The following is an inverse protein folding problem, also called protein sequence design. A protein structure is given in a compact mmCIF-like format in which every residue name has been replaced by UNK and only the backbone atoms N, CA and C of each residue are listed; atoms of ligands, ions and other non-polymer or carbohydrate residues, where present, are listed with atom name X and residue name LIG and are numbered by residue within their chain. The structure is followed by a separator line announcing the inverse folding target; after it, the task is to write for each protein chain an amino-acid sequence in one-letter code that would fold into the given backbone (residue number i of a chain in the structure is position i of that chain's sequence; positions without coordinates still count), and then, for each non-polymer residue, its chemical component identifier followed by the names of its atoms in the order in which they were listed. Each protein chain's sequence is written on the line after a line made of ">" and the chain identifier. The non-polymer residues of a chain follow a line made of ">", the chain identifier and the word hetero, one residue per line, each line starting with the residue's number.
data_IF_258987071877
#
_entry.id   IF_258987071877
#
_cell.length_a   1.000
_cell.length_b   1.000
_cell.length_c   1.000
_cell.angle_alpha   90.00
_cell.angle_beta   90.00
_cell.angle_gamma   90.00
#
_symmetry.space_group_name_H-M   'P 1'
#
loop_
_entity.id
_entity.type
_entity.pdbx_description
1 polymer ?
#
# COMPACT_ATOMS: atom_id res chain seq x y z
N UNK A 1 28.13 -25.17 -45.07
CA UNK A 1 26.82 -25.24 -44.93
C UNK A 1 26.66 -25.09 -43.27
N UNK A 2 25.89 -24.30 -42.94
CA UNK A 2 25.43 -23.78 -41.35
C UNK A 2 24.24 -24.03 -41.07
N UNK A 3 24.02 -25.33 -40.21
CA UNK A 3 22.39 -25.47 -39.78
C UNK A 3 22.23 -24.19 -38.47
N UNK A 4 21.47 -23.72 -39.40
CA UNK A 4 20.16 -23.02 -38.70
C UNK A 4 19.64 -23.60 -36.95
N UNK A 5 20.27 -23.13 -36.02
CA UNK A 5 19.48 -23.62 -34.77
C UNK A 5 17.95 -22.91 -34.87
N UNK A 6 16.80 -23.44 -34.84
CA UNK A 6 15.86 -23.02 -34.39
C UNK A 6 15.51 -22.76 -33.13
N UNK A 7 14.98 -21.40 -32.56
CA UNK A 7 14.62 -21.51 -31.28
C UNK A 7 13.78 -22.20 -30.87
N UNK A 8 13.47 -22.66 -29.75
CA UNK A 8 12.67 -23.81 -29.62
C UNK A 8 11.63 -22.79 -28.56
N UNK A 9 10.62 -22.13 -28.95
CA UNK A 9 9.57 -21.44 -28.23
C UNK A 9 8.73 -22.60 -27.29
N UNK A 10 9.34 -22.06 -26.09
CA UNK A 10 8.88 -22.77 -24.25
C UNK A 10 7.76 -22.32 -25.24
N UNK A 11 6.44 -23.36 -24.93
CA UNK A 11 5.17 -23.61 -24.50
C UNK A 11 4.40 -23.78 -23.53
N UNK A 12 4.46 -22.57 -22.97
CA UNK A 12 3.37 -22.86 -21.52
C UNK A 12 1.91 -22.93 -22.09
N UNK A 13 1.74 -24.05 -21.63
CA UNK A 13 0.05 -24.27 -21.52
C UNK A 13 -0.64 -23.40 -20.88
N UNK A 14 -1.49 -22.70 -21.02
CA UNK A 14 -2.44 -22.17 -20.44
C UNK A 14 -3.18 -22.85 -18.96
N UNK A 15 -2.76 -24.03 -18.79
CA UNK A 15 -3.14 -24.87 -17.51
C UNK A 15 -1.88 -24.58 -16.62
N UNK A 16 -0.99 -24.38 -17.55
CA UNK A 16 0.82 -24.69 -16.49
C UNK A 16 0.63 -23.32 -15.51
N UNK A 17 0.30 -22.25 -16.09
CA UNK A 17 0.24 -21.14 -15.88
C UNK A 17 -0.97 -20.41 -14.59
N UNK A 18 -2.01 -21.27 -15.39
CA UNK A 18 -3.21 -21.00 -13.97
C UNK A 18 -2.84 -22.00 -12.93
N UNK A 19 -2.54 -23.04 -12.70
CA UNK A 19 -1.51 -23.58 -11.57
C UNK A 19 -0.24 -23.48 -10.84
N UNK A 20 0.40 -22.59 -11.57
CA UNK A 20 1.45 -21.63 -11.11
C UNK A 20 1.06 -20.72 -10.19
N UNK A 21 -0.28 -19.68 -10.66
CA UNK A 21 -0.84 -18.51 -10.25
C UNK A 21 -1.31 -18.87 -8.89
N UNK A 22 -2.36 -20.53 -8.98
CA UNK A 22 -2.76 -20.70 -7.69
C UNK A 22 -2.14 -21.10 -7.06
N UNK A 23 -0.97 -21.90 -7.13
CA UNK A 23 0.27 -22.29 -6.18
C UNK A 23 0.96 -21.13 -5.63
N UNK A 24 1.16 -19.99 -6.58
CA UNK A 24 1.65 -18.51 -5.88
C UNK A 24 0.53 -17.88 -4.65
N UNK A 25 -0.68 -17.90 -5.55
CA UNK A 25 -1.78 -17.49 -4.34
C UNK A 25 -1.55 -18.08 -2.59
N UNK A 26 -2.07 -19.18 -2.84
CA UNK A 26 -1.84 -19.82 -1.71
C UNK A 26 -0.63 -20.24 -1.03
N UNK A 27 0.66 -19.77 -1.80
CA UNK A 27 1.85 -19.30 -0.29
C UNK A 27 1.72 -17.97 0.05
N UNK A 28 1.06 -16.93 -0.38
CA UNK A 28 1.08 -15.77 -0.06
C UNK A 28 -0.22 -15.64 0.93
N UNK A 29 -1.39 -16.76 1.22
CA UNK A 29 -2.83 -16.28 1.63
C UNK A 29 -1.57 -16.84 3.14
N UNK A 30 -1.03 -18.32 3.44
CA UNK A 30 -0.40 -18.98 4.25
C UNK A 30 0.56 -18.14 4.37
N UNK A 31 1.16 -17.24 3.66
CA UNK A 31 2.51 -16.46 4.46
C UNK A 31 1.84 -15.15 5.39
N UNK A 32 0.23 -14.66 4.96
CA UNK A 32 -0.17 -13.32 5.40
C UNK A 32 -0.61 -13.90 6.63
N UNK A 33 -1.83 -15.15 6.91
CA UNK A 33 -1.57 -15.51 7.94
C UNK A 33 -0.49 -15.23 8.98
N UNK A 34 0.69 -15.81 9.11
CA UNK A 34 1.70 -16.47 9.27
C UNK A 34 2.17 -15.07 9.77
N UNK A 35 2.64 -14.42 8.72
CA UNK A 35 3.28 -12.48 9.39
C UNK A 35 2.59 -11.75 10.01
N UNK A 36 0.97 -11.98 9.81
CA UNK A 36 -0.14 -10.96 10.41
C UNK A 36 -0.11 -11.43 12.14
N UNK A 37 -0.29 -12.93 12.58
CA UNK A 37 -0.32 -13.90 13.33
C UNK A 37 0.74 -13.75 14.49
N UNK A 38 2.38 -13.98 13.97
CA UNK A 38 3.49 -14.54 14.87
C UNK A 38 4.69 -13.31 14.20
N UNK A 39 4.39 -12.23 13.25
CA UNK A 39 5.62 -11.40 12.81
C UNK A 39 6.76 -12.02 11.76
N UNK A 40 7.24 -11.47 11.12
CA UNK A 40 8.15 -11.36 10.19
C UNK A 40 9.34 -12.45 10.70
N UNK A 41 10.23 -12.35 12.45
CA UNK A 41 11.31 -13.08 13.04
C UNK A 41 11.03 -15.04 13.03
N UNK A 42 9.67 -14.81 13.54
CA UNK A 42 9.36 -16.03 13.89
C UNK A 42 8.92 -17.40 12.76
N UNK A 43 8.42 -16.41 11.47
CA UNK A 43 7.91 -16.98 10.64
C UNK A 43 9.11 -17.70 9.60
N UNK A 44 9.02 -18.95 8.97
CA UNK A 44 9.98 -19.57 8.50
C UNK A 44 9.58 -19.77 7.08
N UNK A 45 10.10 -20.51 6.34
CA UNK A 45 9.91 -20.39 4.55
C UNK A 45 9.42 -22.18 4.87
N UNK A 46 9.80 -22.80 5.99
CA UNK A 46 9.06 -23.94 6.08
C UNK A 46 7.73 -24.36 6.48
N UNK A 47 7.24 -22.70 7.55
CA UNK A 47 6.32 -23.01 7.97
C UNK A 47 4.98 -22.57 6.74
N UNK A 48 5.72 -21.47 6.11
CA UNK A 48 5.05 -20.79 5.03
C UNK A 48 4.52 -22.50 3.71
N UNK A 49 5.23 -23.07 3.69
CA UNK A 49 5.43 -24.61 2.47
C UNK A 49 4.42 -25.11 3.46
N UNK A 50 4.26 -25.61 4.73
CA UNK A 50 3.65 -26.37 5.72
C UNK A 50 2.03 -25.72 5.04
N UNK A 51 1.89 -24.67 5.42
CA UNK A 51 0.63 -24.01 5.92
C UNK A 51 0.34 -24.13 4.33
N UNK A 52 0.80 -23.50 3.21
CA UNK A 52 0.42 -23.51 1.94
C UNK A 52 0.11 -25.09 1.30
N UNK A 53 0.22 -26.32 2.28
CA UNK A 53 0.53 -27.45 1.39
C UNK A 53 1.32 -28.01 0.06
N UNK A 54 2.34 -27.07 0.14
CA UNK A 54 2.86 -27.25 -1.08
C UNK A 54 4.86 -27.74 -0.47
N UNK A 55 5.78 -27.98 -1.60
CA UNK A 55 7.15 -28.28 -0.85
C UNK A 55 7.84 -27.21 -0.42
N UNK A 56 8.94 -27.14 0.42
CA UNK A 56 10.05 -25.62 0.58
C UNK A 56 10.85 -25.37 -0.48
N UNK A 57 10.84 -26.49 -1.53
CA UNK A 57 11.80 -26.15 -2.70
C UNK A 57 10.72 -24.69 -3.51
N UNK A 58 9.67 -25.36 -3.84
CA UNK A 58 8.22 -24.32 -4.12
C UNK A 58 8.59 -22.97 -3.72
N UNK A 59 8.40 -22.90 -2.49
CA UNK A 59 8.25 -21.68 -1.91
C UNK A 59 9.46 -20.73 -2.50
N UNK A 60 11.02 -21.93 -2.17
CA UNK A 60 12.27 -21.17 -2.87
C UNK A 60 12.50 -20.27 -4.50
N UNK A 61 11.72 -21.48 -4.98
CA UNK A 61 11.41 -21.49 -7.15
C UNK A 61 10.67 -20.35 -6.87
N UNK A 62 9.60 -19.62 -6.35
CA UNK A 62 8.87 -19.01 -6.29
C UNK A 62 9.04 -17.55 -5.92
N UNK A 63 9.84 -17.34 -4.90
CA UNK A 63 10.12 -16.03 -4.15
C UNK A 63 11.16 -16.09 -3.36
N UNK A 64 11.91 -17.07 -4.03
CA UNK A 64 13.62 -16.79 -3.23
C UNK A 64 14.29 -16.55 -1.62
N UNK A 65 13.00 -15.75 -1.22
CA UNK A 65 13.37 -15.27 0.02
C UNK A 65 12.23 -14.76 0.72
N UNK A 66 12.28 -15.43 2.42
CA UNK A 66 11.39 -14.80 3.15
C UNK A 66 10.83 -13.11 3.02
N UNK A 67 11.55 -12.49 2.58
CA UNK A 67 11.54 -10.66 1.92
C UNK A 67 10.98 -10.97 1.68
N UNK A 68 11.61 -11.59 -0.32
CA UNK A 68 10.57 -12.21 -1.46
C UNK A 68 9.03 -12.24 -1.43
N UNK A 69 8.75 -13.10 -0.34
CA UNK A 69 7.89 -13.03 -0.34
C UNK A 69 6.57 -11.90 0.62
N UNK A 70 6.93 -11.48 1.78
CA UNK A 70 7.06 -10.46 2.39
C UNK A 70 6.34 -9.07 1.27
N UNK A 71 7.06 -8.60 0.56
CA UNK A 71 7.27 -7.49 -0.64
C UNK A 71 6.27 -8.35 -1.76
N UNK A 72 6.19 -9.10 -2.18
CA UNK A 72 5.09 -10.02 -3.02
C UNK A 72 3.79 -9.79 -2.25
N UNK A 73 3.49 -9.92 -1.55
CA UNK A 73 2.69 -10.00 -0.26
C UNK A 73 2.03 -8.25 -0.07
N UNK A 74 3.00 -7.30 -0.15
CA UNK A 74 2.84 -5.93 0.56
C UNK A 74 2.46 -5.49 -1.25
N UNK A 75 2.48 -6.00 -2.40
CA UNK A 75 2.63 -5.39 -3.78
C UNK A 75 0.63 -6.12 -3.71
N UNK A 76 0.44 -7.34 -3.80
CA UNK A 76 -0.66 -7.60 -3.50
C UNK A 76 -1.87 -6.69 -3.13
N UNK A 77 -1.39 -6.53 -1.53
CA UNK A 77 -2.56 -6.20 -0.30
C UNK A 77 -2.68 -4.88 -1.10
N UNK A 78 -1.54 -4.12 -1.43
CA UNK A 78 -1.51 -2.39 -1.61
C UNK A 78 -2.34 -2.44 -3.07
N UNK A 79 -2.10 -2.87 -3.95
CA UNK A 79 -3.10 -2.53 -5.57
C UNK A 79 -4.35 -3.13 -5.09
N UNK A 80 -4.66 -4.42 -4.29
CA UNK A 80 -6.45 -5.01 -4.20
C UNK A 80 -6.17 -5.95 -4.97
N UNK A 81 -5.44 -6.21 -5.94
CA UNK A 81 -5.97 -7.00 -7.11
C UNK A 81 -4.24 -7.99 -7.87
N UNK A 82 -4.47 -8.63 -8.42
CA UNK A 82 -3.20 -9.39 -9.71
C UNK A 82 -2.50 -8.30 -10.27
N UNK A 83 -2.94 -6.90 -11.01
CA UNK A 83 -2.32 -6.20 -11.68
C UNK A 83 -1.43 -5.67 -11.47
N UNK A 84 -0.39 -5.57 -12.31
CA UNK A 84 0.59 -4.74 -12.00
C UNK A 84 0.85 -3.51 -12.33
N UNK A 85 0.15 -3.02 -11.55
CA UNK A 85 -0.11 -1.22 -12.14
C UNK A 85 0.01 -0.70 -10.81
N UNK A 86 1.28 0.35 -11.04
CA UNK A 86 1.75 1.21 -9.74
C UNK A 86 0.30 2.13 -8.99
N UNK A 87 0.71 2.36 -7.82
CA UNK A 87 -0.66 3.21 -7.44
C UNK A 87 -0.63 4.68 -8.15
N UNK A 88 0.25 4.69 -8.37
CA UNK A 88 -0.03 6.48 -9.49
C UNK A 88 -0.92 6.20 -10.74
N UNK A 89 -0.84 4.88 -11.25
CA UNK A 89 -1.58 4.83 -12.51
C UNK A 89 -2.95 4.08 -12.37
N UNK A 90 -3.72 4.08 -10.98
CA UNK A 90 -4.65 3.50 -10.61
C UNK A 90 -5.81 4.79 -10.57
N UNK A 91 -6.99 4.05 -11.77
CA UNK A 91 -7.92 4.81 -11.90
C UNK A 91 -8.40 5.83 -10.26
N UNK A 92 -9.00 4.81 -9.39
CA UNK A 92 -8.68 5.52 -7.79
C UNK A 92 -8.23 7.10 -7.40
N UNK A 93 -7.05 6.46 -7.73
CA UNK A 93 -6.04 7.71 -7.78
C UNK A 93 -6.03 8.80 -8.60
N UNK A 94 -6.31 8.39 -9.97
CA UNK A 94 -6.47 9.60 -11.03
C UNK A 94 -7.58 10.14 -10.16
N UNK A 95 -8.87 9.69 -9.81
CA UNK A 95 -9.68 10.19 -9.43
C UNK A 95 -9.96 11.10 -8.77
N UNK A 96 -8.97 10.76 -7.71
CA UNK A 96 -8.70 11.90 -6.19
C UNK A 96 -8.00 13.23 -7.07
N UNK A 97 -7.24 13.14 -8.21
CA UNK A 97 -6.18 14.06 -8.63
C UNK A 97 -7.65 15.18 -9.16
N UNK A 98 -8.08 14.17 -10.10
CA UNK A 98 -9.04 15.08 -11.17
C UNK A 98 -10.46 15.29 -10.36
N UNK A 99 -10.87 15.23 -9.08
CA UNK A 99 -12.02 15.93 -8.27
C UNK A 99 -11.91 17.37 -8.37
N UNK A 100 -12.98 17.91 -8.84
CA UNK A 100 -12.49 19.76 -9.17
C UNK A 100 -12.81 20.33 -7.10
N UNK A 101 -13.58 19.88 -6.88
CA UNK A 101 -13.86 20.33 -5.51
C UNK A 101 -13.27 20.22 -4.25
N UNK A 102 -12.10 20.76 -3.54
CA UNK A 102 -10.88 20.72 -2.98
C UNK A 102 -11.10 19.66 -1.40
N UNK A 103 -12.72 19.78 -0.95
CA UNK A 103 -12.92 19.41 0.09
C UNK A 103 -13.55 17.77 -0.07
N UNK A 104 -13.97 17.34 -1.33
CA UNK A 104 -14.35 16.33 -1.87
C UNK A 104 -12.75 15.35 -1.99
N UNK A 105 -12.27 16.38 -2.82
CA UNK A 105 -10.64 15.67 -3.33
C UNK A 105 -10.17 15.16 -1.88
N UNK A 106 -9.74 15.70 -0.75
CA UNK A 106 -9.52 15.31 0.65
C UNK A 106 -10.28 14.14 1.37
N UNK A 107 -11.96 14.46 1.19
CA UNK A 107 -12.32 13.14 1.25
C UNK A 107 -12.51 12.24 0.64
N UNK A 108 -12.22 12.17 -0.87
CA UNK A 108 -12.15 11.03 -1.57
C UNK A 108 -10.77 10.30 -1.29
N UNK A 109 -9.80 11.40 -1.18
CA UNK A 109 -8.45 10.79 -0.55
C UNK A 109 -8.28 9.78 1.11
N UNK A 110 -9.57 10.43 2.03
CA UNK A 110 -9.66 9.75 3.24
C UNK A 110 -10.07 8.57 2.98
N UNK A 111 -11.16 8.06 2.21
CA UNK A 111 -11.72 6.90 1.55
C UNK A 111 -11.61 5.60 0.96
N UNK A 112 -10.41 6.14 0.22
CA UNK A 112 -9.08 5.28 -0.47
C UNK A 112 -7.97 5.14 0.44
N UNK A 113 -7.86 6.20 1.42
CA UNK A 113 -6.47 5.39 2.37
C UNK A 113 -7.04 4.51 3.19
N UNK A 114 -8.56 4.71 3.76
CA UNK A 114 -8.99 3.75 5.15
C UNK A 114 -9.12 2.39 3.91
N UNK A 115 -10.12 1.98 2.73
CA UNK A 115 -9.77 0.86 1.81
C UNK A 115 -8.35 0.22 1.85
N UNK A 116 -7.11 0.76 1.69
CA UNK A 116 -5.91 0.45 1.47
C UNK A 116 -5.25 0.03 2.74
N UNK A 117 -5.57 1.09 3.91
CA UNK A 117 -5.41 0.43 5.41
C UNK A 117 -6.23 -0.94 5.81
N UNK A 118 -7.28 -0.90 5.65
CA UNK A 118 -8.08 -2.28 5.68
C UNK A 118 -7.32 -3.34 5.19
N UNK A 119 -7.08 -3.08 4.68
CA UNK A 119 -6.29 -4.40 3.79
C UNK A 119 -4.94 -4.74 4.25
N UNK A 120 -3.87 -3.75 4.01
CA UNK A 120 -2.60 -3.42 4.28
C UNK A 120 -1.79 -3.12 5.60
N UNK A 121 -2.60 -2.55 6.48
CA UNK A 121 -2.05 -1.86 7.61
C UNK A 121 -1.33 -3.20 8.89
N UNK A 122 -2.04 -4.35 8.91
CA UNK A 122 -1.37 -5.43 9.32
C UNK A 122 0.02 -5.39 8.94
N UNK A 123 0.00 -5.44 7.80
CA UNK A 123 1.23 -6.12 6.68
C UNK A 123 2.40 -4.82 7.36
N UNK A 124 2.33 -3.72 6.70
CA UNK A 124 2.79 -2.16 7.12
C UNK A 124 3.93 -2.61 8.36
N UNK A 125 2.78 -3.07 9.29
CA UNK A 125 3.30 -2.94 10.52
C UNK A 125 4.52 -4.42 10.82
N UNK A 126 4.32 -5.19 9.90
CA UNK A 126 5.18 -6.12 10.04
C UNK A 126 6.12 -5.96 9.20
N UNK A 127 6.24 -5.61 7.78
CA UNK A 127 7.39 -4.78 7.28
C UNK A 127 8.37 -3.57 8.16
N UNK A 128 7.21 -2.64 8.71
CA UNK A 128 8.21 -1.54 9.53
C UNK A 128 8.94 -1.97 10.52
N UNK A 129 8.22 -3.48 11.06
CA UNK A 129 9.10 -3.93 12.52
C UNK A 129 10.26 -4.57 12.51
N UNK A 130 10.06 -5.17 11.08
CA UNK A 130 11.55 -6.40 10.40
C UNK A 130 12.57 -5.57 10.26
N UNK A 131 12.24 -4.47 9.47
CA UNK A 131 12.91 -3.35 8.78
C UNK A 131 14.75 -3.03 9.56
N UNK A 132 15.10 -3.01 10.87
CA UNK A 132 15.93 -2.77 11.74
C UNK A 132 16.51 -3.83 11.33
N UNK A 133 16.24 -5.08 11.36
CA UNK A 133 16.84 -6.64 10.90
C UNK A 133 16.78 -7.40 9.66
N UNK A 134 16.30 -6.55 8.51
CA UNK A 134 16.33 -7.14 7.28
C UNK A 134 16.79 -5.84 6.37
N UNK A 135 17.83 -6.13 5.45
CA UNK A 135 18.10 -4.79 4.52
C UNK A 135 17.20 -4.85 3.58
N UNK A 136 16.53 -5.93 3.18
CA UNK A 136 15.56 -5.79 1.91
C UNK A 136 14.49 -5.01 2.32
N UNK A 137 14.03 -5.62 3.51
CA UNK A 137 12.80 -4.88 4.17
C UNK A 137 12.72 -3.13 4.94
N UNK A 138 14.03 -2.88 5.21
CA UNK A 138 14.46 -1.86 5.21
C UNK A 138 14.50 -0.81 4.10
N UNK A 139 15.13 -0.98 2.79
CA UNK A 139 15.05 -0.64 1.51
C UNK A 139 13.58 -0.62 1.07
N UNK A 140 12.40 -1.57 1.24
CA UNK A 140 11.51 -1.49 1.35
C UNK A 140 10.32 -0.71 1.91
N UNK A 141 11.03 -0.63 3.17
CA UNK A 141 9.88 0.05 4.18
C UNK A 141 10.93 2.02 4.15
N UNK A 142 11.78 2.11 3.45
CA UNK A 142 12.09 3.48 3.24
C UNK A 142 11.33 3.38 1.93
N UNK A 143 11.52 2.61 0.88
CA UNK A 143 10.40 3.53 -0.21
C UNK A 143 8.95 3.49 -0.09
N UNK A 144 8.18 2.39 0.73
CA UNK A 144 6.69 2.74 0.98
C UNK A 144 6.64 4.09 1.36
N UNK A 145 7.86 4.99 2.36
CA UNK A 145 7.41 5.74 2.97
C UNK A 145 7.63 7.35 2.50
N UNK A 146 8.74 7.15 1.11
CA UNK A 146 8.77 7.35 0.18
C UNK A 146 7.97 8.13 -0.89
N UNK A 147 7.24 6.47 -1.27
CA UNK A 147 6.08 6.92 -2.56
C UNK A 147 4.91 7.77 -1.85
N UNK A 148 4.85 6.96 -0.18
CA UNK A 148 3.52 7.13 0.13
C UNK A 148 3.42 8.89 0.42
N UNK A 149 4.48 9.59 0.63
CA UNK A 149 4.79 11.01 0.90
C UNK A 149 4.28 11.65 -0.38
N UNK A 150 5.07 11.30 -1.32
CA UNK A 150 5.23 11.98 -2.79
C UNK A 150 3.56 12.01 -3.26
N UNK A 151 3.02 10.94 -2.94
CA UNK A 151 1.65 10.93 -3.03
C UNK A 151 0.58 11.87 -2.67
N UNK A 152 1.02 12.22 -1.42
CA UNK A 152 0.24 12.94 -0.60
C UNK A 152 0.77 14.51 -1.26
N UNK A 153 2.03 14.69 -1.21
CA UNK A 153 2.54 16.24 -1.97
C UNK A 153 1.75 16.30 -3.33
N UNK A 154 1.88 14.82 -4.73
CA UNK A 154 1.15 15.45 -5.65
C UNK A 154 -0.92 15.95 -5.20
N UNK A 155 -1.20 15.37 -4.47
CA UNK A 155 -2.68 15.59 -4.20
C UNK A 155 -2.77 17.19 -3.18
N UNK A 156 -1.41 17.77 -2.46
CA UNK A 156 -1.56 19.01 -1.98
C UNK A 156 -0.85 20.43 -3.02
N UNK A 157 -0.12 19.68 -4.14
CA UNK A 157 0.41 20.46 -5.02
C UNK A 157 -1.12 21.12 -5.98
N UNK A 158 -1.71 20.30 -6.42
CA UNK A 158 -3.31 20.23 -7.13
C UNK A 158 -4.06 21.37 -6.23
N UNK A 159 -4.03 21.13 -4.61
CA UNK A 159 -4.84 21.88 -4.12
C UNK A 159 -4.20 23.28 -3.90
N UNK A 160 -3.35 23.02 -4.37
CA UNK A 160 -2.30 25.22 -4.61
C UNK A 160 -2.00 25.89 -5.65
N UNK A 161 -2.37 24.75 -6.70
CA UNK A 161 -2.69 25.10 -7.79
C UNK A 161 -3.86 25.78 -8.32
N UNK A 162 -4.48 25.44 -7.18
CA UNK A 162 -6.30 26.04 -7.48
C UNK A 162 -6.54 26.90 -6.60
N UNK A 163 -5.72 27.56 -5.86
CA UNK A 163 -5.55 28.60 -4.40
C UNK A 163 -6.68 28.29 -3.41
N UNK A 164 -6.49 26.76 -3.39
CA UNK A 164 -7.02 26.03 -2.28
C UNK A 164 -6.39 26.01 -0.75
N UNK A 165 -4.96 26.17 -0.60
CA UNK A 165 -4.80 25.92 0.41
C UNK A 165 -4.88 27.32 1.22
N UNK A 166 -4.53 27.06 2.97
CA UNK A 166 -4.73 27.62 3.31
C UNK A 166 -3.67 29.23 3.67
N UNK A 167 -3.87 30.05 3.60
CA UNK A 167 -2.88 31.02 3.14
C UNK A 167 -1.36 31.28 4.49
N UNK A 168 -0.16 31.07 3.68
CA UNK A 168 0.71 31.03 4.18
C UNK A 168 0.97 29.36 4.16
N UNK A 169 0.33 28.25 3.97
CA UNK A 169 1.22 27.20 4.07
C UNK A 169 2.00 26.59 2.27
N UNK A 170 2.78 26.11 2.54
CA UNK A 170 3.24 25.46 1.61
C UNK A 170 2.74 24.29 1.04
N UNK A 171 2.84 23.87 -0.28
CA UNK A 171 3.13 22.82 -0.83
C UNK A 171 3.80 21.02 0.25
N UNK A 172 5.18 21.91 0.25
CA UNK A 172 5.96 20.83 1.03
C UNK A 172 4.94 20.54 2.34
N UNK A 173 5.42 21.58 3.57
CA UNK A 173 4.36 21.87 4.42
C UNK A 173 3.04 21.01 4.36
N UNK A 174 2.02 21.32 3.50
CA UNK A 174 1.24 21.08 3.45
C UNK A 174 1.09 19.16 3.44
N UNK A 175 2.04 18.82 2.19
CA UNK A 175 2.89 17.32 2.23
C UNK A 175 2.54 16.79 3.38
N UNK A 176 3.48 17.06 4.36
CA UNK A 176 4.12 16.54 5.33
C UNK A 176 2.53 16.45 6.40
N UNK A 177 2.08 17.35 6.53
CA UNK A 177 0.59 17.48 7.07
C UNK A 177 -0.37 16.18 6.97
N UNK A 178 -0.77 16.61 5.67
CA UNK A 178 -1.03 15.69 5.19
C UNK A 178 -0.73 13.94 5.27
N UNK A 179 0.40 13.78 4.93
CA UNK A 179 1.39 12.19 5.10
C UNK A 179 0.98 11.92 6.44
N UNK A 180 1.47 13.14 7.47
CA UNK A 180 1.38 12.91 8.62
C UNK A 180 -0.16 12.43 9.46
N UNK A 181 -1.28 12.81 9.02
CA UNK A 181 -2.61 12.47 9.37
C UNK A 181 -2.90 10.94 8.66
N UNK A 182 -2.45 10.86 7.26
CA UNK A 182 -2.43 9.66 6.78
C UNK A 182 -1.26 8.73 7.53
N UNK A 183 -0.74 8.71 8.28
CA UNK A 183 0.60 7.51 8.57
C UNK A 183 0.08 6.41 9.34
N UNK A 184 0.07 5.15 9.24
CA UNK A 184 -0.15 4.24 9.19
C UNK A 184 -0.46 3.71 10.81
N UNK A 185 0.65 4.42 11.59
CA UNK A 185 0.52 4.04 12.70
C UNK A 185 -0.76 5.15 13.24
N UNK A 186 -1.02 5.78 12.82
CA UNK A 186 -2.25 6.77 13.19
C UNK A 186 -3.50 5.37 12.85
N UNK A 187 -3.77 5.15 12.16
CA UNK A 187 -4.49 4.03 11.95
C UNK A 187 -4.41 2.65 13.10
N UNK A 188 -3.70 2.53 13.11
CA UNK A 188 -2.51 1.11 14.44
C UNK A 188 -3.59 1.80 16.02
N UNK A 189 -3.32 3.26 15.86
CA UNK A 189 -3.45 3.60 17.54
C UNK A 189 -5.33 3.77 17.76
N UNK A 190 -5.54 4.74 16.62
CA UNK A 190 -7.13 4.94 16.74
C UNK A 190 -8.19 3.41 16.19
N UNK A 191 -7.97 3.02 15.52
CA UNK A 191 -8.51 1.77 15.18
C UNK A 191 -8.36 0.44 15.72
N UNK A 192 -6.70 0.22 15.82
CA UNK A 192 -6.29 -0.53 16.29
C UNK A 192 -6.37 -1.16 17.88
N UNK A 193 -6.20 0.10 18.48
CA UNK A 193 -5.83 0.17 20.09
C UNK A 193 -7.26 0.59 20.39
N UNK A 194 -7.27 1.53 19.89
CA UNK A 194 -8.42 2.80 20.51
C UNK A 194 -10.05 1.95 20.44
N UNK A 195 -9.80 1.21 19.44
CA UNK A 195 -11.24 0.43 18.99
C UNK A 195 -12.53 1.53 17.93
N UNK A 196 -11.62 2.80 17.49
CA UNK A 196 -12.72 3.35 16.98
C UNK A 196 -12.87 2.22 15.22
N UNK A 197 -14.51 2.94 14.48
CA UNK A 197 -14.48 1.98 13.44
C UNK A 197 -13.71 2.62 12.21
N UNK A 198 -13.68 1.84 11.26
CA UNK A 198 -12.58 2.30 9.86
C UNK A 198 -13.19 3.44 9.65
N UNK A 199 -14.66 3.65 9.94
CA UNK A 199 -15.49 4.61 8.60
C UNK A 199 -15.16 5.98 10.01
N UNK A 200 -15.53 6.33 11.13
CA UNK A 200 -14.74 7.05 12.08
C UNK A 200 -13.88 7.56 11.98
N UNK A 201 -12.32 6.33 11.31
CA UNK A 201 -10.89 6.95 11.67
C UNK A 201 -11.28 7.96 10.07
N UNK A 202 -12.01 7.58 9.04
CA UNK A 202 -12.19 8.13 7.68
C UNK A 202 -12.83 9.45 7.83
N UNK A 203 -14.04 9.58 8.69
CA UNK A 203 -14.49 11.11 8.68
C UNK A 203 -13.50 12.09 9.11
N UNK A 204 -12.93 11.10 10.80
CA UNK A 204 -12.00 12.45 11.17
C UNK A 204 -10.53 12.68 10.29
N UNK A 205 -10.01 12.03 9.69
CA UNK A 205 -9.21 12.27 9.04
C UNK A 205 -9.58 13.63 7.55
N UNK A 206 -10.67 12.69 7.00
CA UNK A 206 -10.94 14.14 6.16
C UNK A 206 -11.68 15.22 6.45
N UNK A 207 -11.78 15.34 7.96
CA UNK A 207 -12.55 16.38 8.42
C UNK A 207 -11.14 17.10 9.00
N UNK A 208 -10.02 16.53 9.28
CA UNK A 208 -8.75 17.44 10.23
C UNK A 208 -7.90 17.73 9.14
N UNK A 209 -8.46 16.76 7.88
CA UNK A 209 -7.02 17.05 6.48
C UNK A 209 -7.98 18.70 5.64
N UNK A 210 -9.20 18.51 5.77
CA UNK A 210 -9.89 19.90 5.22
C UNK A 210 -9.88 20.83 6.40
N UNK A 211 -9.38 20.42 7.68
CA UNK A 211 -9.53 21.80 8.47
C UNK A 211 -8.15 22.13 8.40
N UNK A 212 -7.32 21.72 8.58
CA UNK A 212 -5.49 22.18 8.34
C UNK A 212 -5.16 22.29 6.91
N UNK A 213 -5.79 22.39 5.79
CA UNK A 213 -4.98 22.55 4.79
C UNK A 213 -5.79 23.73 3.74
N UNK A 214 -7.20 23.53 3.96
CA UNK A 214 -7.80 24.41 3.36
C UNK A 214 -8.55 25.71 3.70
N UNK A 215 -8.33 26.84 2.84
CA UNK A 215 -9.30 27.82 3.16
C UNK A 215 -10.61 27.81 4.16
N UNK A 216 -10.47 28.48 5.43
CA UNK A 216 -11.87 27.93 5.80
C UNK A 216 -12.73 29.81 5.16
N UNK A 217 -13.88 29.18 4.55
CA UNK A 217 -14.61 30.23 4.04
C UNK A 217 -14.83 30.79 5.56
N UNK A 218 -14.35 32.57 5.08
CA UNK A 218 -14.57 33.41 6.60
C UNK A 218 -16.57 33.65 6.37
N UNK A 219 -16.97 33.45 7.49
CA UNK A 219 -18.17 33.07 8.07
C UNK A 219 -18.56 34.47 7.79
N UNK A 220 -18.87 35.37 6.59
CA UNK A 220 -18.96 36.53 6.78
C UNK A 220 -19.89 37.38 7.97
N UNK A 221 -19.19 38.11 8.73
CA UNK A 221 -20.42 39.14 9.19
C UNK A 221 -21.63 39.21 8.97
N UNK A 222 -22.78 39.13 9.69
CA UNK A 222 -23.78 39.40 9.78
C UNK A 222 -24.53 40.49 10.71
#
# INVERSE_FOLDING_TARGET
>A
MAASVKPTRRYESPRRREQAAATRAAILEAAQGLFESQGYAVTTMSAIAHAAGVSLKTVYVVFETKSGVLRALWHLLLRGDDADVPVDQRTWYHQVLAEPDPERQLRLNARNSRIVKQRAAALMRVIRDAAPSDADLAALWARIQSDFHANQREIVASLHERGALTPGLDVERGADVLWALNHPDLWHLLVGQRGWSPEDYERWFGDTACSQLLVTPHSGER
#
